data_IF_828788885122
#
_entry.id   IF_828788885122
#
_cell.length_a   1.000
_cell.length_b   1.000
_cell.length_c   1.000
_cell.angle_alpha   90.00
_cell.angle_beta   90.00
_cell.angle_gamma   90.00
#
_symmetry.space_group_name_H-M   'P 1'
#
loop_
_entity.id
_entity.type
_entity.pdbx_description
1 polymer ?
#
# COMPACT_ATOMS: atom_id res chain seq x y z
N UNK A 1 -10.21 -0.31 -53.77
CA UNK A 1 -10.54 0.74 -52.98
C UNK A 1 -10.67 -0.43 -51.61
N UNK A 2 -11.44 -1.80 -51.67
CA UNK A 2 -11.01 -2.66 -50.78
C UNK A 2 -9.79 -2.46 -49.61
N UNK A 3 -9.05 -2.97 -50.47
CA UNK A 3 -7.19 -3.46 -50.07
C UNK A 3 -6.78 -2.45 -49.03
N UNK A 4 -7.17 -1.02 -49.44
CA UNK A 4 -6.79 0.09 -48.40
C UNK A 4 -7.50 0.08 -47.48
N UNK A 5 -8.78 0.09 -47.26
CA UNK A 5 -9.92 -0.05 -46.02
C UNK A 5 -9.30 -1.56 -45.07
N UNK A 6 -9.28 -2.42 -45.80
CA UNK A 6 -8.63 -3.75 -44.58
C UNK A 6 -7.55 -3.64 -44.47
N UNK A 7 -6.20 -3.22 -44.90
CA UNK A 7 -4.95 -2.30 -44.44
C UNK A 7 -5.50 -1.51 -43.03
N UNK A 8 -6.08 -0.27 -43.19
CA UNK A 8 -6.32 0.67 -42.61
C UNK A 8 -7.08 -0.28 -40.87
N UNK A 9 -7.86 -1.04 -41.61
CA UNK A 9 -8.87 -1.41 -40.43
C UNK A 9 -7.69 -2.80 -39.69
N UNK A 10 -6.66 -3.10 -40.34
CA UNK A 10 -5.52 -4.03 -39.70
C UNK A 10 -4.90 -3.02 -38.74
N UNK A 11 -4.14 -2.02 -38.96
CA UNK A 11 -3.17 -1.49 -38.43
C UNK A 11 -4.41 -0.80 -36.74
N UNK A 12 -5.75 -0.29 -36.92
CA UNK A 12 -6.32 0.38 -36.43
C UNK A 12 -6.39 -0.75 -34.90
N UNK A 13 -6.86 -2.17 -35.87
CA UNK A 13 -7.33 -3.17 -34.50
C UNK A 13 -5.66 -3.76 -33.98
N UNK A 14 -4.96 -3.19 -34.49
CA UNK A 14 -3.42 -3.79 -34.09
C UNK A 14 -3.42 -2.35 -33.05
N UNK A 15 -3.21 -1.16 -33.49
CA UNK A 15 -3.12 -0.20 -32.44
C UNK A 15 -4.13 0.27 -31.04
N UNK A 16 -5.56 -0.63 -31.07
CA UNK A 16 -6.34 -0.91 -30.08
C UNK A 16 -5.82 -2.23 -29.32
N UNK A 17 -5.35 -3.04 -29.96
CA UNK A 17 -4.68 -3.65 -28.49
C UNK A 17 -3.69 -3.85 -28.27
N UNK A 18 -3.19 -2.63 -28.06
CA UNK A 18 -1.68 -2.14 -27.74
C UNK A 18 -2.51 -1.21 -26.45
N UNK A 19 -3.04 -0.27 -26.90
CA UNK A 19 -3.72 0.50 -26.37
C UNK A 19 -4.24 -0.05 -24.78
N UNK A 20 -4.94 -1.13 -25.45
CA UNK A 20 -5.31 -2.38 -24.19
C UNK A 20 -4.39 -2.89 -23.36
N UNK A 21 -3.41 -3.14 -23.84
CA UNK A 21 -2.45 -4.08 -23.06
C UNK A 21 -1.69 -2.65 -22.28
N UNK A 22 -1.25 -1.39 -22.80
CA UNK A 22 -0.70 -0.48 -22.23
C UNK A 22 -2.12 0.14 -21.18
N UNK A 23 -2.79 0.21 -21.16
CA UNK A 23 -4.07 0.85 -20.24
C UNK A 23 -4.01 0.21 -19.54
N UNK A 24 -4.44 -1.58 -19.16
CA UNK A 24 -4.02 -2.40 -18.09
C UNK A 24 -2.78 -2.50 -17.42
N UNK A 25 -1.85 -2.33 -18.05
CA UNK A 25 -0.23 -1.86 -17.38
C UNK A 25 0.06 -0.74 -16.71
N UNK A 26 -1.18 0.23 -17.42
CA UNK A 26 -1.08 1.62 -16.35
C UNK A 26 -1.17 1.15 -15.40
N UNK A 27 -2.97 0.76 -15.16
CA UNK A 27 -3.55 0.64 -14.14
C UNK A 27 -3.16 -0.24 -12.77
N UNK A 28 -2.42 -1.32 -13.10
CA UNK A 28 -1.93 -2.18 -12.04
C UNK A 28 -0.72 -1.19 -11.69
N UNK A 29 -0.18 -0.21 -12.18
CA UNK A 29 1.40 0.45 -12.01
C UNK A 29 0.82 1.66 -10.68
N UNK A 30 -0.31 2.14 -11.04
CA UNK A 30 -1.17 3.18 -10.47
C UNK A 30 -1.88 2.38 -9.08
N UNK A 31 -2.19 1.47 -9.28
CA UNK A 31 -3.20 0.60 -8.00
C UNK A 31 -1.99 0.57 -6.96
N UNK A 32 -0.55 0.07 -7.51
CA UNK A 32 0.30 -0.46 -6.48
C UNK A 32 1.04 0.88 -6.01
N UNK A 33 1.44 2.18 -7.10
CA UNK A 33 1.74 3.17 -6.40
C UNK A 33 0.26 4.18 -5.42
N UNK A 34 -0.51 3.71 -5.77
CA UNK A 34 -1.55 4.65 -4.62
C UNK A 34 -1.66 3.97 -3.50
N UNK A 35 -1.46 2.59 -3.29
CA UNK A 35 -1.44 1.52 -2.01
C UNK A 35 0.08 2.29 -1.32
N UNK A 36 1.07 2.32 -2.24
CA UNK A 36 2.76 3.02 -1.86
C UNK A 36 2.22 4.05 -0.87
N UNK A 37 1.44 4.94 -1.46
CA UNK A 37 1.08 6.85 -0.95
C UNK A 37 0.15 6.00 0.28
N UNK A 38 -0.32 5.39 0.56
CA UNK A 38 -1.18 4.98 1.88
C UNK A 38 -0.33 4.55 2.46
N UNK A 39 0.53 3.92 2.08
CA UNK A 39 1.72 3.15 3.37
C UNK A 39 2.59 3.67 3.65
N UNK A 40 2.81 5.08 2.78
CA UNK A 40 3.43 5.91 3.30
C UNK A 40 3.06 6.97 4.41
N UNK A 41 2.04 7.49 4.11
CA UNK A 41 1.32 8.14 4.99
C UNK A 41 0.68 7.61 6.23
N UNK A 42 0.49 6.31 6.86
CA UNK A 42 0.14 5.47 7.55
C UNK A 42 1.91 4.95 8.26
N UNK A 43 2.55 5.03 7.44
CA UNK A 43 3.82 5.25 8.30
C UNK A 43 4.39 6.14 9.13
N UNK A 44 4.04 7.46 8.13
CA UNK A 44 4.26 9.16 8.86
C UNK A 44 3.17 9.35 10.39
N UNK A 45 1.93 8.14 10.22
CA UNK A 45 1.22 8.47 11.39
C UNK A 45 1.40 7.63 12.41
N UNK A 46 2.23 6.34 12.06
CA UNK A 46 2.88 5.35 13.01
C UNK A 46 4.17 6.07 13.59
N UNK A 47 5.27 6.58 12.94
CA UNK A 47 5.97 7.51 13.57
C UNK A 47 5.60 8.62 14.90
N UNK A 48 4.65 9.22 14.22
CA UNK A 48 4.05 10.10 15.07
C UNK A 48 3.15 9.74 16.29
N UNK A 49 2.65 8.48 16.55
CA UNK A 49 1.70 7.31 17.54
C UNK A 49 2.99 6.85 18.39
N UNK A 50 4.20 6.39 17.90
CA UNK A 50 5.36 5.93 18.68
C UNK A 50 6.40 7.48 19.42
N UNK A 51 6.06 8.44 18.69
CA UNK A 51 6.45 9.84 19.53
C UNK A 51 5.76 9.51 20.99
N UNK A 52 4.29 9.55 20.37
CA UNK A 52 3.40 9.89 21.75
C UNK A 52 3.58 8.67 22.63
N UNK A 53 3.64 7.78 22.22
CA UNK A 53 3.75 6.49 22.81
C UNK A 53 4.86 6.67 24.17
N UNK A 54 6.54 7.03 23.55
CA UNK A 54 7.52 7.99 23.83
C UNK A 54 7.27 8.55 25.16
N UNK A 55 6.63 9.95 24.63
CA UNK A 55 5.93 10.62 25.64
C UNK A 55 5.63 10.25 27.17
N UNK A 56 4.60 9.38 26.60
CA UNK A 56 3.59 8.42 27.46
C UNK A 56 4.65 7.64 28.57
N UNK A 57 5.14 6.94 28.07
CA UNK A 57 6.24 6.29 28.50
C UNK A 57 7.25 7.11 29.84
N UNK A 58 7.93 8.37 29.06
CA UNK A 58 8.78 9.21 30.41
C UNK A 58 7.88 9.26 30.79
N UNK A 59 7.20 10.08 31.01
CA UNK A 59 6.11 10.81 31.75
C UNK A 59 5.65 9.89 33.02
N UNK A 60 5.13 8.18 32.43
CA UNK A 60 4.99 7.63 33.31
C UNK A 60 6.28 7.04 34.78
N UNK A 61 7.66 6.87 33.77
CA UNK A 61 8.80 6.82 34.87
C UNK A 61 8.67 8.15 35.36
N UNK A 62 8.79 9.32 35.08
CA UNK A 62 9.01 10.51 35.72
C UNK A 62 8.35 10.51 37.05
N UNK A 63 6.95 9.95 37.32
CA UNK A 63 5.20 9.51 38.14
C UNK A 63 6.24 8.39 38.88
N UNK A 64 7.57 7.68 38.85
CA UNK A 64 7.68 6.97 39.59
C UNK A 64 7.22 5.94 39.44
N UNK A 65 6.14 5.02 38.17
CA UNK A 65 5.95 3.91 37.88
C UNK A 65 6.92 3.11 37.77
N UNK A 66 7.07 2.10 38.58
CA UNK A 66 8.06 1.04 38.72
C UNK A 66 7.75 -0.22 37.27
N UNK A 67 6.87 0.07 36.34
CA UNK A 67 6.64 -0.72 35.21
C UNK A 67 5.67 0.39 34.46
N UNK A 68 6.07 1.71 33.62
CA UNK A 68 5.86 2.18 32.67
C UNK A 68 4.91 1.48 31.37
N UNK A 69 5.03 0.21 31.19
CA UNK A 69 4.44 -0.32 30.22
C UNK A 69 3.08 -0.85 30.65
N UNK A 70 2.58 -0.67 31.97
CA UNK A 70 1.39 -1.40 32.57
C UNK A 70 0.45 -0.08 32.98
N UNK A 71 1.45 1.18 32.81
CA UNK A 71 0.49 2.84 32.77
C UNK A 71 -0.89 2.80 32.15
N UNK A 72 -2.06 2.83 32.33
CA UNK A 72 -2.90 2.84 31.23
C UNK A 72 -3.07 3.76 30.33
N UNK A 73 -1.95 5.07 30.51
CA UNK A 73 -1.82 5.86 29.22
C UNK A 73 -0.67 5.43 28.08
N UNK A 74 0.04 4.02 28.58
CA UNK A 74 0.76 3.85 28.14
C UNK A 74 0.20 2.73 26.93
N UNK A 75 -1.04 2.14 27.45
CA UNK A 75 -1.30 0.76 26.98
C UNK A 75 -2.24 1.46 25.68
N UNK A 76 -2.92 2.89 26.53
CA UNK A 76 -3.70 3.15 24.92
C UNK A 76 -2.98 3.50 23.89
N UNK A 77 -1.57 4.38 24.10
CA UNK A 77 -0.63 4.70 23.08
C UNK A 77 -0.31 4.01 22.59
N UNK A 78 -0.33 2.45 23.10
CA UNK A 78 0.59 1.55 22.26
C UNK A 78 -0.74 0.67 21.70
N UNK A 79 -1.83 0.52 22.15
CA UNK A 79 -2.88 -0.31 21.21
C UNK A 79 -3.65 0.97 19.93
N UNK A 80 -2.87 2.50 20.07
CA UNK A 80 -3.22 3.34 19.09
C UNK A 80 -1.95 2.99 17.79
N UNK A 81 -0.82 2.14 18.37
CA UNK A 81 0.35 2.52 17.62
C UNK A 81 0.04 0.84 16.69
N UNK A 82 -0.31 -0.02 17.39
CA UNK A 82 -0.49 -1.40 17.26
C UNK A 82 -1.61 -1.40 15.88
N UNK A 83 -2.88 -0.68 15.92
CA UNK A 83 -4.09 -0.52 15.45
C UNK A 83 -3.25 0.20 13.98
N UNK A 84 -2.38 1.43 14.14
CA UNK A 84 -1.76 1.82 12.69
C UNK A 84 -1.19 1.06 12.04
N UNK A 85 0.09 0.26 12.28
CA UNK A 85 0.87 -1.11 12.34
C UNK A 85 -0.17 -2.08 11.57
N UNK A 86 -1.14 -2.48 11.51
CA UNK A 86 -1.76 -3.64 11.22
C UNK A 86 -2.50 -2.99 10.29
N UNK A 87 -3.03 -1.80 9.94
CA UNK A 87 -3.84 -1.46 8.69
C UNK A 87 -2.06 -1.38 7.95
N UNK A 88 -1.12 -0.72 8.15
CA UNK A 88 -0.33 -0.46 6.86
C UNK A 88 0.30 -1.57 6.72
N UNK A 89 0.59 -2.53 7.27
CA UNK A 89 0.88 -4.37 7.14
C UNK A 89 -0.67 -4.73 6.44
N UNK A 90 -1.92 -4.92 6.67
CA UNK A 90 -2.99 -4.85 5.18
C UNK A 90 -2.08 -4.68 3.75
N UNK A 91 -1.86 -3.39 4.06
CA UNK A 91 -1.37 -2.55 2.65
C UNK A 91 -0.43 -3.46 2.22
N UNK A 92 0.40 -3.89 2.73
CA UNK A 92 1.78 -4.52 2.37
C UNK A 92 1.29 -6.18 1.68
N UNK A 93 0.30 -6.74 2.49
CA UNK A 93 -0.68 -7.54 2.24
C UNK A 93 -1.02 -7.48 0.89
N UNK A 94 -1.68 -6.61 0.78
CA UNK A 94 -2.63 -6.43 -0.27
C UNK A 94 -1.69 -6.08 -1.90
N UNK A 95 -0.17 -5.20 -1.42
CA UNK A 95 0.34 -4.97 -2.70
C UNK A 95 1.37 -6.32 -2.79
N UNK A 96 1.64 -7.49 -1.73
CA UNK A 96 2.38 -8.68 -2.27
C UNK A 96 0.74 -9.59 -3.10
N UNK A 97 -0.22 -9.85 -2.58
CA UNK A 97 -1.05 -10.15 -3.62
C UNK A 97 -1.00 -9.61 -5.04
N UNK A 98 -1.19 -8.52 -5.35
CA UNK A 98 -1.23 -8.10 -6.57
C UNK A 98 -0.08 -8.22 -7.40
N UNK A 99 1.33 -8.76 -6.83
CA UNK A 99 2.51 -8.69 -7.35
C UNK A 99 2.17 -10.19 -7.85
N UNK A 100 1.80 -10.93 -6.75
CA UNK A 100 1.71 -12.69 -7.30
C UNK A 100 1.13 -13.27 -8.48
N UNK A 101 -0.41 -11.92 -8.31
CA UNK A 101 -1.62 -12.48 -9.39
C UNK A 101 -0.58 -12.15 -10.62
N UNK A 102 -0.17 -10.87 -10.70
CA UNK A 102 0.74 -10.67 -11.85
C UNK A 102 1.68 -11.85 -12.31
N UNK A 103 2.69 -12.19 -11.37
CA UNK A 103 3.41 -12.93 -11.72
C UNK A 103 2.95 -14.45 -12.47
N UNK A 104 1.62 -14.56 -11.90
CA UNK A 104 1.61 -16.00 -12.26
C UNK A 104 0.42 -15.83 -13.20
N UNK A 105 0.02 -14.64 -13.87
CA UNK A 105 -0.47 -14.30 -15.06
C UNK A 105 0.51 -14.32 -16.23
N UNK A 106 2.09 -14.01 -15.64
CA UNK A 106 3.06 -13.94 -16.72
C UNK A 106 3.85 -15.51 -16.67
N UNK A 107 3.30 -16.26 -15.41
CA UNK A 107 4.57 -17.16 -15.67
C UNK A 107 2.71 -18.48 -16.53
N UNK A 108 1.89 -18.11 -16.96
CA UNK A 108 0.84 -19.01 -18.00
C UNK A 108 0.38 -18.57 -19.22
N UNK A 109 2.19 -18.51 -19.93
CA UNK A 109 2.51 -17.74 -21.17
C UNK A 109 3.52 -18.58 -21.83
#
# INVERSE_FOLDING_TARGET
MNDVKNKAMGTLYTILKWARIFALNTLRRVLILGRYTLICWQQQRLRCAQRRLGKAVLAALEQGEVNPMLAEGVKDALGKAKAIQGKKDQQYQAVAAIREKIRNSCACE
#
